data_IF_718882662989
#
_entry.id   IF_718882662989
#
_cell.length_a   1.000
_cell.length_b   1.000
_cell.length_c   1.000
_cell.angle_alpha   90.00
_cell.angle_beta   90.00
_cell.angle_gamma   90.00
#
_symmetry.space_group_name_H-M   'P 1'
#
loop_
_entity.id
_entity.type
_entity.pdbx_description
1 polymer ?
#
# COMPACT_ATOMS: atom_id res chain seq x y z
N UNK A 1 16.35 4.41 -12.57
CA UNK A 1 15.03 4.85 -12.62
C UNK A 1 14.85 4.60 -10.94
N UNK A 2 14.65 5.42 -10.27
CA UNK A 2 13.80 5.83 -8.74
C UNK A 2 12.77 4.70 -8.95
N UNK A 3 12.44 3.40 -8.98
CA UNK A 3 11.70 2.98 -9.04
C UNK A 3 10.61 2.80 -7.80
N UNK A 4 9.89 3.27 -7.98
CA UNK A 4 9.01 3.01 -6.31
C UNK A 4 8.98 1.33 -6.14
N UNK A 5 8.20 1.42 -5.01
CA UNK A 5 8.17 -0.12 -4.35
C UNK A 5 6.79 -0.93 -5.86
N UNK A 6 7.00 -2.17 -5.97
CA UNK A 6 6.19 -2.76 -6.75
C UNK A 6 5.03 -3.04 -5.59
N UNK A 7 3.67 -2.61 -5.98
CA UNK A 7 2.59 -3.26 -5.36
C UNK A 7 2.07 -4.23 -5.75
N UNK A 8 1.80 -5.37 -5.03
CA UNK A 8 0.60 -6.25 -5.19
C UNK A 8 -0.94 -6.01 -5.30
N UNK A 9 -1.56 -6.57 -6.73
CA UNK A 9 -2.67 -6.48 -6.98
C UNK A 9 -3.67 -5.98 -5.73
N UNK A 10 -3.78 -6.95 -4.79
CA UNK A 10 -4.35 -6.93 -3.46
C UNK A 10 -4.19 -5.71 -2.74
N UNK A 11 -2.76 -5.48 -2.50
CA UNK A 11 -2.47 -3.72 -1.93
C UNK A 11 -3.30 -2.72 -2.51
N UNK A 12 -3.23 -2.63 -4.28
CA UNK A 12 -4.08 -1.97 -4.90
C UNK A 12 -5.41 -1.27 -4.77
N UNK A 13 -6.21 -3.09 -5.09
CA UNK A 13 -7.63 -2.90 -5.20
C UNK A 13 -8.50 -2.91 -3.60
N UNK A 14 -7.71 -3.47 -3.00
CA UNK A 14 -8.56 -4.11 -1.27
C UNK A 14 -8.97 -2.83 -0.98
N UNK A 15 -10.11 -2.76 -0.78
CA UNK A 15 -11.32 -1.96 0.15
C UNK A 15 -10.95 -2.84 1.80
N UNK A 16 -9.72 -2.07 2.45
CA UNK A 16 -9.70 -2.15 3.84
C UNK A 16 -10.53 -1.59 4.91
N UNK A 17 -11.23 -0.68 4.37
CA UNK A 17 -11.92 -0.18 5.26
C UNK A 17 -13.75 -1.52 4.74
N UNK A 18 -13.92 -1.66 4.03
CA UNK A 18 -15.56 -1.98 3.75
C UNK A 18 -14.91 -3.44 4.06
N UNK A 19 -13.78 -4.36 4.12
CA UNK A 19 -13.17 -5.26 4.05
C UNK A 19 -13.24 -5.84 5.70
N UNK A 20 -13.12 -4.65 6.76
CA UNK A 20 -13.34 -4.65 8.00
C UNK A 20 -14.84 -4.92 8.21
N UNK A 21 -15.49 -3.95 7.43
CA UNK A 21 -16.63 -3.52 7.65
C UNK A 21 -17.27 -4.98 7.80
N UNK A 22 -17.46 -5.81 6.34
CA UNK A 22 -18.13 -7.27 6.48
C UNK A 22 -17.43 -7.85 7.09
N UNK A 23 -16.14 -8.19 7.53
CA UNK A 23 -16.08 -9.12 8.35
C UNK A 23 -16.24 -8.91 9.66
N UNK A 24 -16.00 -8.04 10.59
CA UNK A 24 -17.36 -7.81 11.52
C UNK A 24 -18.59 -8.16 11.33
N UNK A 25 -19.19 -8.29 10.70
CA UNK A 25 -20.90 -8.46 10.21
C UNK A 25 -20.47 -10.47 9.81
N UNK A 26 -19.57 -10.96 9.47
CA UNK A 26 -19.48 -11.95 9.24
C UNK A 26 -19.13 -13.24 10.33
N UNK A 27 -18.36 -12.79 11.20
CA UNK A 27 -17.71 -13.15 12.34
C UNK A 27 -18.81 -13.24 13.46
N UNK A 28 -19.72 -12.54 13.16
CA UNK A 28 -20.73 -11.77 14.24
C UNK A 28 -22.34 -13.09 14.17
N UNK A 29 -21.99 -13.82 13.05
CA UNK A 29 -22.87 -14.75 12.65
C UNK A 29 -22.39 -15.91 13.20
N UNK A 30 -23.26 -17.05 13.93
CA UNK A 30 -24.32 -17.90 14.55
C UNK A 30 -23.09 -19.03 13.67
N UNK A 31 -22.80 -19.47 12.30
CA UNK A 31 -22.08 -20.26 11.38
C UNK A 31 -20.64 -19.97 11.56
N UNK A 32 -20.35 -18.75 12.13
CA UNK A 32 -18.69 -18.10 11.31
C UNK A 32 -18.58 -17.76 12.86
N UNK A 33 -19.03 -18.57 14.24
CA UNK A 33 -18.34 -18.70 15.59
C UNK A 33 -16.88 -19.41 16.07
N UNK A 34 -16.76 -20.15 15.21
CA UNK A 34 -15.40 -21.09 15.25
C UNK A 34 -14.27 -19.71 14.50
N UNK A 35 -14.76 -19.23 13.04
CA UNK A 35 -13.68 -17.66 12.88
C UNK A 35 -13.86 -16.84 13.79
N UNK A 36 -14.83 -16.49 14.24
CA UNK A 36 -14.76 -15.49 15.52
C UNK A 36 -13.99 -15.76 16.43
N UNK A 37 -13.60 -16.89 16.94
CA UNK A 37 -12.86 -17.12 17.52
C UNK A 37 -11.70 -17.56 17.80
N UNK A 38 -11.28 -17.94 16.10
CA UNK A 38 -9.48 -17.73 15.90
C UNK A 38 -9.27 -16.69 15.51
N UNK A 39 -10.02 -15.02 15.13
CA UNK A 39 -9.99 -13.99 14.89
C UNK A 39 -9.56 -13.03 16.74
N UNK A 40 -10.15 -13.73 17.29
CA UNK A 40 -9.72 -13.09 19.11
C UNK A 40 -8.66 -13.75 19.33
N UNK A 41 -8.50 -14.92 19.41
CA UNK A 41 -7.02 -15.37 19.88
C UNK A 41 -5.80 -15.16 18.81
N UNK A 42 -5.99 -14.82 18.20
CA UNK A 42 -4.56 -13.96 17.18
C UNK A 42 -4.74 -12.47 17.52
N UNK A 43 -5.69 -11.85 17.56
CA UNK A 43 -6.06 -10.98 17.86
C UNK A 43 -5.34 -10.32 19.36
N UNK A 44 -5.60 -11.99 20.40
CA UNK A 44 -5.07 -11.11 21.88
C UNK A 44 -3.60 -11.77 21.80
N UNK A 45 -3.19 -12.38 21.05
CA UNK A 45 -1.84 -13.52 20.77
C UNK A 45 -0.85 -12.10 20.21
N UNK A 46 -1.41 -11.37 19.94
CA UNK A 46 -1.29 -10.29 18.70
C UNK A 46 -0.30 -11.04 17.53
N UNK A 47 -0.76 -11.87 16.77
CA UNK A 47 -0.49 -12.77 15.55
C UNK A 47 -0.98 -11.72 14.68
N UNK A 48 -0.90 -10.16 14.45
CA UNK A 48 -1.21 -9.88 13.14
C UNK A 48 -1.34 -10.19 11.80
N UNK A 49 -0.56 -10.56 11.35
CA UNK A 49 -0.51 -11.44 10.08
C UNK A 49 -1.20 -12.47 10.09
N UNK A 50 -1.42 -13.50 11.40
CA UNK A 50 -2.20 -14.86 10.83
C UNK A 50 -3.51 -13.89 11.05
N UNK A 51 -4.29 -13.02 11.82
CA UNK A 51 -5.06 -12.16 11.63
C UNK A 51 -5.75 -11.74 10.07
N UNK A 52 -4.85 -11.01 9.91
CA UNK A 52 -4.67 -10.33 8.22
C UNK A 52 -5.61 -11.72 7.18
N UNK A 53 -4.36 -12.61 7.52
CA UNK A 53 -4.73 -13.84 6.57
C UNK A 53 -6.06 -14.33 7.28
N UNK A 54 -6.46 -15.08 8.16
CA UNK A 54 -8.13 -15.40 7.95
C UNK A 54 -8.81 -14.63 7.93
N UNK A 55 -8.65 -12.91 7.54
CA UNK A 55 -9.60 -12.16 7.00
C UNK A 55 -9.85 -12.24 5.74
N UNK A 56 -8.42 -12.35 4.68
CA UNK A 56 -8.66 -12.77 3.43
C UNK A 56 -9.06 -13.80 3.22
N UNK A 57 -8.91 -15.10 3.89
CA UNK A 57 -9.41 -16.62 3.68
C UNK A 57 -10.97 -16.63 3.07
N UNK A 58 -11.21 -15.91 3.68
CA UNK A 58 -12.77 -15.72 4.00
C UNK A 58 -13.55 -14.50 3.06
N UNK A 59 -12.67 -13.35 2.62
CA UNK A 59 -12.74 -12.09 1.59
C UNK A 59 -13.60 -13.17 0.30
N UNK A 60 -13.81 -13.76 -0.49
CA UNK A 60 -14.95 -14.59 -1.40
C UNK A 60 -16.11 -14.95 -0.91
N UNK A 61 -15.90 -15.28 0.73
CA UNK A 61 -17.53 -15.97 0.94
C UNK A 61 -18.36 -14.42 1.33
N UNK A 62 -17.86 -13.58 1.92
CA UNK A 62 -18.00 -11.95 2.21
C UNK A 62 -18.69 -11.51 0.67
N UNK A 63 -18.13 -11.81 -0.07
CA UNK A 63 -18.59 -10.95 -1.40
C UNK A 63 -19.83 -11.85 -2.09
N UNK A 64 -19.71 -13.06 -2.12
CA UNK A 64 -20.72 -13.93 -2.52
C UNK A 64 -22.15 -13.51 -1.66
N UNK A 65 -21.44 -13.80 -0.61
CA UNK A 65 -22.50 -13.54 0.97
C UNK A 65 -23.46 -12.44 0.55
N UNK A 66 -22.58 -11.47 0.90
CA UNK A 66 -23.39 -10.05 0.74
C UNK A 66 -24.22 -9.26 -0.38
N UNK A 67 -23.42 -10.36 -1.69
CA UNK A 67 -23.66 -9.58 -2.66
C UNK A 67 -22.48 -8.00 -2.71
N UNK A 68 -21.21 -8.12 -2.36
CA UNK A 68 -20.51 -7.12 -2.17
C UNK A 68 -19.40 -7.52 -3.18
N UNK A 69 -18.75 -6.06 -3.52
CA UNK A 69 -17.08 -5.55 -4.12
C UNK A 69 -16.48 -5.55 -2.95
N UNK A 70 -15.71 -6.51 -2.65
CA UNK A 70 -13.93 -5.50 -1.79
C UNK A 70 -13.18 -5.22 -2.63
N UNK A 71 -13.04 -5.18 -3.82
CA UNK A 71 -12.22 -4.88 -4.31
C UNK A 71 -12.54 -3.56 -4.96
N UNK A 72 -11.47 -2.32 -5.34
CA UNK A 72 -11.96 -1.01 -5.60
C UNK A 72 -11.41 -1.33 -7.28
N UNK A 73 -12.17 -0.85 -8.44
CA UNK A 73 -12.36 -0.62 -9.30
C UNK A 73 -10.68 0.47 -10.02
N UNK A 74 -9.77 -0.15 -10.59
CA UNK A 74 -8.56 0.29 -10.47
C UNK A 74 -8.43 -0.01 -12.77
N UNK A 75 -8.17 0.63 -12.91
CA UNK A 75 -7.99 1.10 -14.65
C UNK A 75 -6.71 -0.22 -14.80
N UNK A 76 -6.79 -1.13 -15.08
CA UNK A 76 -5.73 -2.57 -15.61
C UNK A 76 -4.34 -1.60 -16.27
N UNK A 77 -4.15 -0.49 -16.79
CA UNK A 77 -3.56 0.82 -16.80
C UNK A 77 -2.60 0.77 -15.45
N UNK A 78 -3.12 1.22 -14.73
CA UNK A 78 -3.05 1.73 -13.64
C UNK A 78 -2.02 0.71 -12.90
N UNK A 79 -2.90 -0.95 -12.62
CA UNK A 79 -2.83 -2.19 -11.64
C UNK A 79 -1.45 -2.35 -12.85
N UNK A 80 -1.32 -2.57 -14.09
CA UNK A 80 0.07 -2.67 -15.00
C UNK A 80 1.38 -2.12 -14.45
N UNK A 81 1.01 -0.39 -14.26
CA UNK A 81 2.42 0.58 -14.37
C UNK A 81 2.53 0.34 -12.70
N UNK A 82 1.71 -0.04 -11.89
CA UNK A 82 2.46 -0.51 -10.52
C UNK A 82 2.92 -1.81 -9.92
N UNK A 83 2.61 -2.65 -10.76
CA UNK A 83 2.97 -4.69 -10.04
C UNK A 83 3.99 -4.26 -11.21
N UNK A 84 4.20 -3.38 -12.00
CA UNK A 84 5.52 -4.11 -13.20
C UNK A 84 6.91 -2.66 -12.84
N UNK A 85 6.67 -1.69 -12.81
CA UNK A 85 6.62 -0.59 -12.87
C UNK A 85 7.79 -0.18 -11.93
N UNK A 86 6.28 -0.24 -10.59
CA UNK A 86 6.21 0.48 -9.38
C UNK A 86 5.84 1.52 -9.13
N UNK A 87 6.02 2.17 -7.94
CA UNK A 87 5.47 3.66 -7.94
C UNK A 87 4.87 3.54 -6.55
N UNK A 88 4.16 4.64 -6.30
CA UNK A 88 3.70 5.39 -5.27
C UNK A 88 2.02 5.62 -5.54
N UNK A 89 1.09 4.84 -5.82
CA UNK A 89 -0.23 5.07 -6.03
C UNK A 89 -1.02 5.48 -4.71
N UNK A 90 -0.69 5.65 -3.60
CA UNK A 90 -1.82 6.34 -2.82
C UNK A 90 -1.50 8.20 -2.90
N UNK A 91 -0.21 8.21 -3.09
CA UNK A 91 -0.15 9.95 -4.04
C UNK A 91 -1.05 10.29 -5.13
N UNK A 92 -1.69 9.46 -6.02
CA UNK A 92 -1.89 9.59 -6.87
C UNK A 92 -3.74 11.10 -6.70
N UNK A 93 -3.50 11.80 -6.94
CA UNK A 93 -4.47 12.79 -7.38
C UNK A 93 -4.63 13.55 -5.92
N UNK A 94 -3.65 13.20 -4.98
CA UNK A 94 -3.20 14.29 -4.28
C UNK A 94 -2.17 15.18 -4.54
N UNK A 95 -1.42 14.95 -5.43
CA UNK A 95 -0.40 15.74 -5.87
C UNK A 95 0.07 15.48 -7.34
N UNK A 96 0.10 16.78 -7.58
CA UNK A 96 0.65 17.34 -9.25
C UNK A 96 2.00 17.15 -9.29
N UNK A 97 1.91 16.26 -10.68
CA UNK A 97 3.75 15.65 -10.97
C UNK A 97 3.40 17.29 -11.88
N UNK A 98 5.11 17.66 -12.15
CA UNK A 98 5.01 18.75 -12.45
C UNK A 98 6.66 18.83 -13.30
N UNK A 99 7.00 17.63 -13.56
CA UNK A 99 8.21 17.22 -14.06
C UNK A 99 8.75 15.66 -13.48
N UNK A 100 10.38 15.46 -14.39
CA UNK A 100 10.81 14.16 -14.48
C UNK A 100 12.33 14.27 -14.41
N UNK A 101 13.33 13.56 -13.38
CA UNK A 101 14.77 13.74 -14.02
C UNK A 101 15.19 12.84 -15.39
N UNK A 102 15.43 13.71 -15.87
CA UNK A 102 16.05 13.21 -17.42
C UNK A 102 17.67 12.52 -17.10
N UNK A 103 18.10 13.46 -16.28
CA UNK A 103 19.38 12.87 -16.45
C UNK A 103 20.23 12.84 -14.70
N UNK A 104 21.11 12.65 -14.28
CA UNK A 104 21.63 12.56 -13.30
C UNK A 104 21.14 11.74 -11.93
N UNK A 105 20.58 10.37 -12.29
CA UNK A 105 19.68 9.60 -11.42
C UNK A 105 20.99 8.83 -10.49
N UNK A 106 22.10 8.65 -11.11
CA UNK A 106 22.85 8.09 -10.08
C UNK A 106 23.82 9.16 -9.04
N UNK A 107 23.63 10.27 -9.24
CA UNK A 107 23.15 11.44 -7.78
C UNK A 107 22.25 11.27 -7.04
N UNK A 108 20.96 10.81 -7.91
CA UNK A 108 19.77 10.74 -6.61
C UNK A 108 20.19 9.44 -6.02
N UNK A 109 20.51 8.02 -6.49
CA UNK A 109 20.58 6.94 -5.59
C UNK A 109 22.16 7.75 -4.48
N UNK A 110 22.76 8.00 -4.87
CA UNK A 110 23.80 8.74 -3.81
C UNK A 110 22.95 9.50 -2.75
N UNK A 111 22.26 10.68 -3.04
CA UNK A 111 21.39 11.55 -2.24
C UNK A 111 20.46 10.02 -1.07
N UNK A 112 19.90 9.43 -1.68
CA UNK A 112 19.09 8.64 -1.21
C UNK A 112 19.71 8.09 -0.20
N UNK A 113 21.00 7.26 -0.76
CA UNK A 113 21.73 6.25 0.30
C UNK A 113 22.31 7.23 1.55
N UNK A 114 22.38 8.66 1.55
CA UNK A 114 23.03 9.46 2.85
C UNK A 114 22.73 9.16 4.26
N UNK A 115 23.39 9.20 5.24
CA UNK A 115 23.22 8.79 6.46
C UNK A 115 21.82 9.85 7.35
N UNK A 116 20.93 9.28 7.82
CA UNK A 116 20.01 10.21 8.28
C UNK A 116 20.02 9.96 9.72
N UNK A 117 19.75 11.15 10.47
CA UNK A 117 19.38 11.27 12.04
C UNK A 117 17.78 11.14 12.32
N UNK A 118 17.43 10.91 13.30
CA UNK A 118 15.80 10.70 13.77
C UNK A 118 15.00 11.84 13.15
N UNK A 119 14.34 11.21 12.47
CA UNK A 119 13.28 12.12 11.67
C UNK A 119 13.86 12.49 10.33
N UNK A 120 14.68 11.55 9.52
CA UNK A 120 15.31 11.90 8.24
C UNK A 120 15.72 12.88 7.80
N UNK A 121 16.52 13.41 8.58
CA UNK A 121 17.30 14.38 7.85
C UNK A 121 18.56 13.54 7.89
N UNK A 122 19.30 14.59 6.99
CA UNK A 122 20.78 14.34 6.40
C UNK A 122 21.77 14.42 7.75
N UNK A 123 22.79 13.53 8.29
CA UNK A 123 23.57 14.13 9.18
C UNK A 123 24.47 15.12 8.51
N UNK A 124 25.10 15.16 7.27
CA UNK A 124 25.96 15.88 6.88
C UNK A 124 24.80 16.56 5.67
N UNK A 125 24.77 17.83 5.75
CA UNK A 125 23.99 18.74 4.75
C UNK A 125 24.38 18.67 3.10
N UNK A 126 23.29 18.00 2.09
CA UNK A 126 23.02 18.28 1.16
C UNK A 126 22.40 19.07 0.38
N UNK A 127 23.19 20.39 -0.12
CA UNK A 127 23.04 21.52 -0.87
C UNK A 127 22.83 21.87 -2.01
N UNK A 128 21.65 22.39 -2.34
CA UNK A 128 21.60 22.70 -3.63
C UNK A 128 22.72 24.24 -4.20
N UNK A 129 23.36 24.36 -4.66
CA UNK A 129 24.41 25.02 -4.66
C UNK A 129 23.90 26.26 -5.70
N UNK A 130 23.10 25.58 -7.45
CA UNK A 130 22.84 27.06 -8.13
C UNK A 130 21.59 25.83 -9.35
N UNK A 131 20.30 26.59 -9.62
CA UNK A 131 19.69 26.05 -10.11
C UNK A 131 19.62 26.91 -11.65
N UNK A 132 19.33 26.36 -12.88
CA UNK A 132 19.12 27.08 -13.94
C UNK A 132 18.10 26.75 -14.22
N UNK A 133 16.99 27.17 -15.71
CA UNK A 133 16.32 27.19 -16.33
C UNK A 133 16.61 27.87 -17.91
N UNK A 134 16.36 26.57 -18.27
CA UNK A 134 16.78 26.82 -20.21
C UNK A 134 15.71 27.08 -20.86
N UNK A 135 15.72 28.07 -21.49
CA UNK A 135 15.04 28.84 -22.34
C UNK A 135 14.97 28.83 -23.50
#
# INVERSE_FOLDING_TARGET
>A
MVQGTLATEAQLTMDRQLLMTYFRQYINEPQNEHVMQQAIDFQNSKQYNQLDSLIMSHKDSMEVKYNIQLDKDISQEKLKAYTTVGGTPHLDNEYTVFGIVVEGLDVLDKICAVETRPGDRPVTDVVIKKMYVEN
#
